data_IF_807976309555
#
_entry.id   IF_807976309555
#
_cell.length_a   1.000
_cell.length_b   1.000
_cell.length_c   1.000
_cell.angle_alpha   90.00
_cell.angle_beta   90.00
_cell.angle_gamma   90.00
#
_symmetry.space_group_name_H-M   'P 1'
#
loop_
_entity.id
_entity.type
_entity.pdbx_description
1 polymer ?
#
# COMPACT_ATOMS: atom_id res chain seq x y z
N UNK A 1 17.92 -42.24 3.66
CA UNK A 1 18.63 -42.04 2.60
C UNK A 1 18.18 -41.45 1.69
N UNK A 2 18.57 -39.85 0.99
CA UNK A 2 18.01 -39.01 0.64
C UNK A 2 17.47 -38.99 -0.64
N UNK A 3 16.37 -39.33 -0.75
CA UNK A 3 15.73 -39.61 -2.31
C UNK A 3 15.14 -38.35 -3.14
N UNK A 4 16.14 -38.64 -4.39
CA UNK A 4 15.35 -37.26 -5.44
C UNK A 4 14.10 -37.54 -6.42
N UNK A 5 13.78 -36.93 -6.41
CA UNK A 5 12.62 -36.40 -7.74
C UNK A 5 13.13 -35.85 -8.34
N UNK A 6 13.50 -36.28 -10.13
CA UNK A 6 13.59 -35.12 -10.87
C UNK A 6 12.46 -35.16 -12.01
N UNK A 7 11.69 -33.80 -12.25
CA UNK A 7 10.55 -33.79 -13.38
C UNK A 7 11.12 -34.71 -13.79
N UNK A 8 10.12 -35.06 -14.98
CA UNK A 8 10.33 -35.81 -16.66
C UNK A 8 10.92 -34.55 -17.65
N UNK A 9 10.70 -33.16 -17.35
CA UNK A 9 10.90 -32.31 -18.19
C UNK A 9 12.16 -31.35 -17.46
N UNK A 10 12.88 -32.21 -16.46
CA UNK A 10 14.40 -31.96 -15.60
C UNK A 10 14.29 -30.56 -15.11
N UNK A 11 13.12 -30.03 -15.06
CA UNK A 11 12.89 -28.31 -14.92
C UNK A 11 12.92 -28.48 -12.85
N UNK A 12 12.86 -29.30 -12.33
CA UNK A 12 12.76 -29.51 -10.78
C UNK A 12 13.65 -30.36 -10.35
N UNK A 13 14.19 -31.00 -9.36
CA UNK A 13 14.71 -31.35 -8.44
C UNK A 13 14.69 -31.52 -6.66
N UNK A 14 13.69 -32.04 -6.76
CA UNK A 14 13.19 -32.30 -5.45
C UNK A 14 13.63 -33.13 -4.59
N UNK A 15 14.50 -32.89 -3.02
CA UNK A 15 15.20 -33.97 -2.14
C UNK A 15 14.51 -33.82 -0.77
N UNK A 16 14.25 -35.31 -0.37
CA UNK A 16 13.35 -35.37 0.64
C UNK A 16 13.04 -37.04 0.34
N UNK A 17 11.86 -37.19 1.58
CA UNK A 17 11.37 -38.48 2.04
C UNK A 17 9.87 -38.58 1.43
N UNK A 18 9.42 -38.99 0.38
CA UNK A 18 8.56 -38.95 -0.36
C UNK A 18 7.92 -40.77 -0.14
N UNK A 19 6.46 -40.31 -0.28
CA UNK A 19 6.00 -41.23 -0.55
C UNK A 19 5.02 -41.56 -2.13
N UNK A 20 5.20 -42.37 -2.34
CA UNK A 20 4.65 -42.57 -3.93
C UNK A 20 3.13 -43.29 -4.39
N UNK A 21 2.79 -42.96 -5.44
CA UNK A 21 1.11 -43.91 -5.85
C UNK A 21 1.91 -45.13 -6.49
N UNK A 22 0.86 -45.74 -7.21
CA UNK A 22 1.10 -47.09 -7.88
C UNK A 22 1.99 -46.83 -9.20
N UNK A 23 2.13 -45.41 -9.82
CA UNK A 23 2.75 -44.95 -10.51
C UNK A 23 4.34 -44.86 -10.67
N UNK A 24 4.72 -44.55 -9.36
CA UNK A 24 5.85 -44.40 -8.84
C UNK A 24 6.15 -42.56 -8.92
N UNK A 25 4.50 -42.03 -9.03
CA UNK A 25 5.19 -40.52 -8.76
C UNK A 25 4.63 -39.91 -7.40
N UNK A 26 5.87 -39.28 -6.34
CA UNK A 26 5.57 -38.80 -5.56
C UNK A 26 3.94 -38.01 -5.28
N UNK A 27 3.14 -38.32 -4.29
CA UNK A 27 1.93 -38.09 -3.40
C UNK A 27 2.20 -37.05 -2.42
N UNK A 28 3.03 -37.45 -1.53
CA UNK A 28 3.10 -36.13 -0.38
C UNK A 28 4.65 -36.69 -0.30
N UNK A 29 5.14 -35.88 1.00
CA UNK A 29 6.61 -36.21 1.44
C UNK A 29 7.28 -34.69 1.97
N UNK A 30 8.05 -35.21 2.81
CA UNK A 30 8.69 -34.00 3.51
C UNK A 30 10.31 -33.72 2.77
N UNK A 31 9.74 -32.48 2.12
CA UNK A 31 11.00 -31.77 1.07
C UNK A 31 11.53 -31.49 1.84
N UNK A 32 12.77 -31.81 2.32
CA UNK A 32 14.73 -31.45 2.85
C UNK A 32 14.55 -29.97 1.77
N UNK A 33 14.69 -30.22 0.01
CA UNK A 33 15.36 -29.03 -0.63
C UNK A 33 14.31 -29.00 -2.21
N UNK A 34 13.90 -27.68 -2.55
CA UNK A 34 13.75 -28.04 -3.93
C UNK A 34 15.01 -27.02 -4.43
N UNK A 35 15.43 -27.48 -5.89
CA UNK A 35 16.16 -26.50 -6.76
C UNK A 35 15.34 -26.50 -8.18
N UNK A 36 14.53 -25.61 -8.21
CA UNK A 36 14.43 -25.64 -9.87
C UNK A 36 14.98 -24.73 -10.79
N UNK A 37 15.29 -25.57 -11.66
CA UNK A 37 15.76 -25.00 -12.70
C UNK A 37 15.54 -23.87 -14.02
N UNK A 38 16.07 -22.67 -14.14
CA UNK A 38 15.33 -21.67 -15.41
C UNK A 38 16.72 -21.84 -16.85
N UNK A 39 15.70 -22.32 -17.73
CA UNK A 39 17.05 -22.35 -18.64
C UNK A 39 16.58 -21.04 -19.94
N UNK A 40 17.81 -19.99 -19.50
CA UNK A 40 17.96 -19.22 -20.51
C UNK A 40 18.90 -19.49 -21.73
N UNK A 41 18.71 -18.54 -22.88
CA UNK A 41 19.86 -18.83 -23.74
C UNK A 41 20.28 -20.68 -23.97
N UNK A 42 19.65 -21.68 -23.60
CA UNK A 42 20.07 -22.90 -23.53
C UNK A 42 21.24 -23.58 -22.40
N UNK A 43 21.27 -22.37 -21.31
CA UNK A 43 21.94 -22.72 -19.70
C UNK A 43 20.67 -22.90 -18.87
N UNK A 44 20.81 -24.43 -18.33
CA UNK A 44 20.18 -24.59 -17.07
C UNK A 44 21.01 -24.42 -16.00
N UNK A 45 20.12 -23.38 -15.25
CA UNK A 45 20.42 -22.63 -14.21
C UNK A 45 19.88 -23.12 -12.81
N UNK A 46 19.97 -23.35 -11.50
CA UNK A 46 19.42 -23.01 -10.34
C UNK A 46 18.83 -21.61 -10.24
N UNK A 47 16.96 -21.63 -10.76
CA UNK A 47 16.36 -20.62 -10.24
C UNK A 47 16.49 -20.34 -9.24
N UNK A 48 15.51 -21.00 -8.09
CA UNK A 48 15.42 -20.36 -6.91
C UNK A 48 15.65 -22.08 -5.60
N UNK A 49 16.21 -21.84 -4.62
CA UNK A 49 15.67 -22.84 -3.31
C UNK A 49 15.31 -22.86 -2.23
N UNK A 50 14.11 -23.68 -2.11
CA UNK A 50 13.53 -24.02 -0.88
C UNK A 50 14.04 -24.94 -0.01
N UNK A 51 13.95 -25.02 1.31
CA UNK A 51 14.25 -25.80 2.57
C UNK A 51 13.61 -26.34 3.43
N UNK A 52 13.23 -27.17 4.03
CA UNK A 52 12.03 -27.22 5.57
C UNK A 52 11.12 -27.58 5.09
N UNK A 53 10.67 -27.59 3.69
CA UNK A 53 9.02 -27.36 3.27
C UNK A 53 8.69 -29.29 3.62
N UNK A 54 7.37 -29.23 4.34
CA UNK A 54 6.31 -30.18 3.94
C UNK A 54 5.30 -29.66 2.84
N UNK A 55 5.40 -30.67 1.77
CA UNK A 55 4.55 -30.37 0.64
C UNK A 55 3.84 -31.30 0.39
N UNK A 56 2.47 -31.33 0.54
CA UNK A 56 1.47 -31.69 0.02
C UNK A 56 1.33 -31.53 -1.58
N UNK A 57 1.57 -33.10 -2.45
CA UNK A 57 1.34 -33.03 -3.87
C UNK A 57 0.28 -33.17 -3.75
N UNK A 58 -0.96 -32.80 -3.50
CA UNK A 58 -2.58 -33.17 -4.11
C UNK A 58 -2.43 -32.92 -5.32
N UNK A 59 -3.30 -33.64 -5.93
CA UNK A 59 -3.98 -33.68 -7.18
C UNK A 59 -5.11 -33.02 -6.65
N UNK A 60 -5.49 -31.70 -6.94
CA UNK A 60 -6.91 -31.30 -6.07
C UNK A 60 -7.68 -31.11 -7.47
N UNK A 61 -8.61 -32.38 -7.55
CA UNK A 61 -8.90 -32.97 -8.59
C UNK A 61 -10.03 -32.46 -8.97
N UNK A 62 -10.22 -31.28 -8.41
CA UNK A 62 -11.83 -30.94 -8.58
C UNK A 62 -11.92 -29.27 -9.43
N UNK A 63 -10.77 -28.52 -10.05
CA UNK A 63 -10.75 -27.10 -11.07
C UNK A 63 -9.71 -27.46 -12.15
N UNK A 64 -10.07 -26.97 -13.10
CA UNK A 64 -10.15 -27.48 -14.51
C UNK A 64 -9.05 -25.99 -15.29
N UNK A 65 -8.12 -25.86 -13.57
CA UNK A 65 -7.08 -24.70 -14.09
C UNK A 65 -5.31 -25.61 -14.48
N UNK A 66 -5.21 -25.94 -15.28
CA UNK A 66 -3.53 -26.10 -15.73
C UNK A 66 -2.33 -25.17 -15.24
N UNK A 67 -2.39 -24.61 -14.11
CA UNK A 67 -0.95 -23.36 -13.55
C UNK A 67 -0.85 -24.87 -12.02
N UNK A 68 0.42 -25.14 -12.22
CA UNK A 68 1.37 -25.69 -11.11
C UNK A 68 1.15 -24.81 -9.92
N UNK A 69 0.32 -24.73 -9.09
CA UNK A 69 0.22 -24.15 -7.62
C UNK A 69 1.52 -25.01 -6.92
N UNK A 70 2.48 -24.34 -6.32
CA UNK A 70 3.08 -24.56 -4.94
C UNK A 70 2.33 -24.45 -3.87
N UNK A 71 1.68 -25.51 -3.13
CA UNK A 71 1.11 -25.43 -1.80
C UNK A 71 2.17 -25.97 -0.61
N UNK A 72 1.65 -25.12 0.23
CA UNK A 72 3.04 -24.89 1.44
C UNK A 72 1.90 -25.60 2.21
N UNK A 73 0.86 -26.73 2.62
CA UNK A 73 -0.08 -26.97 3.49
C UNK A 73 0.81 -27.00 5.02
N UNK A 74 0.36 -26.74 6.21
CA UNK A 74 0.47 -26.94 7.66
C UNK A 74 1.66 -26.89 8.06
N UNK A 75 3.09 -26.44 7.20
CA UNK A 75 3.67 -25.67 7.93
C UNK A 75 4.56 -24.91 9.29
N UNK A 76 5.14 -25.58 10.01
CA UNK A 76 5.08 -24.87 11.09
C UNK A 76 6.92 -24.11 10.76
N UNK A 77 6.96 -22.65 10.76
CA UNK A 77 8.12 -22.13 11.04
C UNK A 77 8.88 -22.98 9.58
N UNK A 78 8.55 -22.36 8.94
CA UNK A 78 8.85 -23.44 7.31
C UNK A 78 9.93 -22.15 6.82
N UNK A 79 10.91 -22.36 5.64
CA UNK A 79 11.53 -20.86 5.47
C UNK A 79 11.86 -21.77 3.84
N UNK A 80 11.38 -20.32 2.89
CA UNK A 80 11.51 -20.28 1.44
C UNK A 80 11.93 -19.30 1.22
N UNK A 81 13.27 -19.61 0.51
CA UNK A 81 13.76 -18.75 -0.04
C UNK A 81 13.78 -18.69 -1.96
N UNK A 82 13.36 -17.59 -2.65
CA UNK A 82 13.54 -17.59 -4.21
C UNK A 82 14.38 -16.73 -4.67
N UNK A 83 14.87 -17.14 -5.28
CA UNK A 83 16.19 -16.61 -5.94
C UNK A 83 15.12 -16.22 -7.40
N UNK A 84 16.45 -15.18 -7.83
CA UNK A 84 16.45 -15.38 -9.76
C UNK A 84 15.36 -14.61 -10.30
N UNK A 85 15.46 -14.08 -11.33
CA UNK A 85 14.60 -13.44 -12.54
C UNK A 85 12.92 -14.70 -12.84
N UNK A 86 11.59 -14.08 -12.06
CA UNK A 86 10.77 -14.96 -12.66
C UNK A 86 9.73 -13.86 -13.75
N UNK A 87 10.15 -13.88 -14.66
CA UNK A 87 9.36 -12.97 -15.54
C UNK A 87 7.44 -13.11 -15.85
N UNK A 88 7.41 -14.58 -15.24
CA UNK A 88 6.66 -15.32 -15.28
C UNK A 88 5.87 -15.29 -13.58
N UNK A 89 4.65 -14.89 -13.61
CA UNK A 89 3.92 -14.92 -12.28
C UNK A 89 3.88 -16.59 -11.91
N UNK A 90 4.37 -16.73 -10.56
CA UNK A 90 3.96 -17.99 -10.13
C UNK A 90 3.33 -17.63 -8.84
N UNK A 91 1.74 -18.45 -8.53
CA UNK A 91 1.48 -18.23 -7.27
C UNK A 91 1.91 -19.12 -6.47
N UNK A 92 2.01 -18.79 -5.11
CA UNK A 92 2.65 -19.62 -3.65
C UNK A 92 1.09 -19.75 -2.86
N UNK A 93 0.46 -20.76 -2.93
CA UNK A 93 -0.38 -20.86 -1.64
C UNK A 93 0.41 -21.43 -0.51
N UNK A 94 0.31 -20.63 0.71
CA UNK A 94 0.72 -20.98 2.16
C UNK A 94 0.04 -21.76 2.50
N UNK A 95 -1.79 -21.61 2.18
CA UNK A 95 -2.91 -22.26 3.26
C UNK A 95 -2.57 -21.95 4.09
N UNK A 96 -2.94 -22.83 5.66
CA UNK A 96 -2.60 -22.54 6.95
C UNK A 96 -1.21 -22.60 7.60
N UNK A 97 -0.29 -22.31 6.59
CA UNK A 97 0.86 -22.24 7.32
C UNK A 97 1.63 -21.31 8.05
N UNK A 98 2.23 -21.17 9.60
CA UNK A 98 2.51 -20.60 11.14
C UNK A 98 4.05 -20.73 11.03
N UNK A 99 4.50 -19.23 10.68
CA UNK A 99 5.38 -18.99 11.28
C UNK A 99 6.56 -18.91 9.90
N UNK A 100 5.84 -18.18 8.62
CA UNK A 100 6.53 -18.84 7.19
C UNK A 100 7.71 -17.50 7.30
N UNK A 101 8.73 -18.03 7.05
CA UNK A 101 9.99 -17.29 6.58
C UNK A 101 10.34 -17.10 5.08
N UNK A 102 9.60 -15.88 4.35
CA UNK A 102 9.94 -15.87 3.02
C UNK A 102 11.04 -14.76 2.61
N UNK A 103 12.42 -15.30 1.81
CA UNK A 103 13.02 -14.17 1.25
C UNK A 103 13.15 -14.34 -0.22
N UNK A 104 12.78 -12.92 -0.87
CA UNK A 104 12.77 -12.80 -2.54
C UNK A 104 14.00 -11.92 -2.34
N UNK A 105 14.64 -12.63 -3.58
CA UNK A 105 15.97 -12.00 -3.95
C UNK A 105 16.24 -12.07 -6.06
N UNK A 106 15.57 -11.08 -6.65
CA UNK A 106 15.67 -10.85 -8.01
C UNK A 106 17.26 -10.45 -8.18
N UNK A 107 17.80 -10.74 -9.71
CA UNK A 107 18.83 -10.23 -9.68
C UNK A 107 18.20 -8.52 -10.07
N UNK A 108 19.73 -7.82 -10.21
CA UNK A 108 19.47 -5.98 -10.44
C UNK A 108 18.42 -5.71 -11.34
N UNK A 109 17.85 -6.52 -12.30
CA UNK A 109 17.19 -5.70 -12.94
C UNK A 109 16.13 -6.90 -13.45
N UNK A 110 16.00 -7.95 -12.50
CA UNK A 110 14.78 -8.95 -12.63
C UNK A 110 13.43 -8.47 -11.87
N UNK A 111 12.33 -8.94 -12.77
CA UNK A 111 11.26 -8.46 -11.91
C UNK A 111 10.45 -9.70 -11.58
N UNK A 112 9.99 -9.94 -10.40
CA UNK A 112 9.21 -11.40 -9.22
C UNK A 112 8.17 -10.52 -9.81
N UNK A 113 7.18 -11.68 -10.39
CA UNK A 113 5.44 -11.28 -10.13
C UNK A 113 5.29 -12.54 -9.17
N UNK A 114 5.01 -12.33 -8.19
CA UNK A 114 4.77 -13.01 -6.99
C UNK A 114 3.60 -12.93 -6.55
N UNK A 115 2.65 -13.85 -6.53
CA UNK A 115 1.09 -14.42 -5.60
C UNK A 115 1.70 -14.89 -4.46
N UNK A 116 1.47 -13.98 -3.52
CA UNK A 116 1.30 -15.67 -1.69
C UNK A 116 0.00 -15.23 -1.43
N UNK A 117 -0.55 -16.08 -1.10
CA UNK A 117 -2.23 -16.29 -0.73
C UNK A 117 -1.83 -17.52 0.73
N UNK A 118 -2.68 -16.68 1.63
CA UNK A 118 -2.73 -17.65 3.20
C UNK A 118 -1.51 -17.60 3.90
N UNK A 119 -1.46 -18.02 4.93
CA UNK A 119 -0.56 -18.17 6.13
C UNK A 119 -0.60 -16.74 7.22
N UNK A 120 -0.16 -17.65 8.65
CA UNK A 120 -0.16 -16.75 9.95
C UNK A 120 1.17 -16.42 10.56
N UNK A 121 1.66 -15.42 10.97
CA UNK A 121 2.71 -14.59 11.75
C UNK A 121 3.94 -14.95 10.59
N UNK A 122 3.90 -14.83 9.86
CA UNK A 122 5.09 -14.37 8.22
C UNK A 122 5.81 -13.44 8.59
N UNK A 123 7.11 -13.75 8.18
CA UNK A 123 8.07 -12.88 7.94
C UNK A 123 8.57 -13.10 6.20
N UNK A 124 8.36 -11.74 5.76
CA UNK A 124 8.48 -11.57 4.29
C UNK A 124 9.72 -10.62 4.12
N UNK A 125 10.53 -11.03 3.35
CA UNK A 125 11.82 -10.13 3.12
C UNK A 125 12.16 -9.91 1.63
N UNK A 126 12.08 -8.87 0.97
CA UNK A 126 12.14 -8.28 -0.13
C UNK A 126 13.02 -7.22 -0.75
N UNK A 127 14.66 -8.46 -1.23
CA UNK A 127 15.45 -6.85 -0.88
C UNK A 127 16.16 -6.68 -2.34
N UNK A 128 15.12 -6.63 -3.70
CA UNK A 128 14.93 -6.35 -4.93
C UNK A 128 14.15 -5.70 -5.67
N UNK A 129 14.04 -5.13 -7.00
CA UNK A 129 12.52 -4.93 -7.67
C UNK A 129 12.26 -5.98 -7.73
N UNK A 130 10.78 -5.37 -7.15
CA UNK A 130 9.76 -6.72 -6.90
C UNK A 130 8.10 -6.24 -7.50
N UNK A 131 7.51 -6.81 -7.76
CA UNK A 131 6.09 -6.58 -8.01
C UNK A 131 5.20 -7.59 -7.18
N UNK A 132 5.33 -8.27 -5.75
CA UNK A 132 4.15 -8.90 -5.10
C UNK A 132 3.07 -8.24 -4.83
N UNK A 133 2.27 -9.29 -4.91
CA UNK A 133 1.01 -9.55 -4.57
C UNK A 133 0.65 -10.43 -3.37
N UNK A 134 -0.44 -9.74 -2.17
CA UNK A 134 -0.15 -11.04 -0.91
C UNK A 134 -1.63 -10.80 -0.43
N UNK A 135 -2.25 -12.07 -0.46
CA UNK A 135 -3.85 -11.86 0.02
C UNK A 135 -4.21 -13.01 1.04
N UNK A 136 -5.08 -13.02 1.63
CA UNK A 136 -5.21 -13.42 2.80
C UNK A 136 -4.76 -14.33 3.47
N UNK A 137 -3.79 -13.02 4.29
CA UNK A 137 -2.57 -13.22 5.60
C UNK A 137 -2.78 -12.83 6.52
N UNK A 138 -2.65 -13.37 7.44
CA UNK A 138 -2.57 -13.02 9.02
C UNK A 138 -1.30 -12.35 9.58
N UNK A 139 -1.27 -11.94 10.58
CA UNK A 139 -0.19 -11.28 11.65
C UNK A 139 1.37 -11.23 10.99
N UNK A 140 1.39 -11.23 9.29
CA UNK A 140 2.45 -10.83 8.64
C UNK A 140 3.02 -9.73 8.31
N UNK A 141 4.64 -9.48 8.86
CA UNK A 141 5.57 -8.75 8.92
C UNK A 141 6.37 -8.56 7.36
N UNK A 142 6.52 -7.13 6.87
CA UNK A 142 6.99 -7.40 5.21
C UNK A 142 8.25 -6.27 5.52
N UNK A 143 8.98 -6.67 5.14
CA UNK A 143 10.18 -5.53 5.11
C UNK A 143 10.51 -5.07 3.47
N UNK A 144 10.69 -4.10 3.05
CA UNK A 144 10.96 -4.11 1.87
C UNK A 144 12.50 -3.50 1.72
N UNK A 145 13.34 -3.79 0.48
CA UNK A 145 15.10 -4.05 0.73
C UNK A 145 14.95 -2.23 -0.19
N UNK A 146 16.85 -2.62 -0.16
CA UNK A 146 16.90 -1.01 -0.56
C UNK A 146 16.47 -0.41 -2.18
N UNK A 147 15.84 -1.54 -2.89
CA UNK A 147 15.53 -0.71 -4.20
C UNK A 147 14.01 -1.00 -4.51
N UNK A 148 13.59 -0.04 -5.27
CA UNK A 148 12.01 0.29 -5.54
C UNK A 148 11.52 -0.87 -5.73
N UNK A 149 10.32 -1.47 -5.23
CA UNK A 149 9.18 -1.88 -5.07
C UNK A 149 8.02 -1.55 -5.60
N UNK A 150 7.42 -2.89 -6.00
CA UNK A 150 5.92 -2.62 -5.62
C UNK A 150 5.29 -3.71 -5.06
N UNK A 151 4.44 -3.47 -4.35
CA UNK A 151 3.58 -4.28 -3.09
C UNK A 151 2.21 -4.07 -3.08
N UNK A 152 1.75 -5.05 -3.50
CA UNK A 152 -0.17 -5.24 -3.09
C UNK A 152 -0.37 -6.09 -1.87
N UNK A 153 -1.24 -5.60 -1.01
CA UNK A 153 -1.83 -6.46 -0.07
C UNK A 153 -2.82 -6.59 0.15
N UNK A 154 -4.26 -7.62 0.06
CA UNK A 154 -5.04 -7.65 -0.29
C UNK A 154 -6.08 -8.79 0.80
N UNK A 155 -7.10 -8.21 1.58
CA UNK A 155 -7.49 -9.27 2.47
C UNK A 155 -7.56 -9.62 3.48
N UNK A 156 -6.34 -8.88 4.16
CA UNK A 156 -5.34 -9.14 5.20
C UNK A 156 -5.55 -8.61 6.75
N UNK A 157 -5.04 -9.11 7.82
CA UNK A 157 -4.98 -8.83 8.90
C UNK A 157 -4.02 -8.65 9.58
N UNK A 158 -4.19 -7.73 10.30
CA UNK A 158 -2.48 -7.48 11.58
C UNK A 158 -1.37 -7.51 10.61
N UNK A 159 -1.29 -6.45 9.75
CA UNK A 159 -0.18 -6.27 8.62
C UNK A 159 0.80 -5.41 9.34
N UNK A 160 2.12 -5.95 9.18
CA UNK A 160 3.30 -4.63 9.59
C UNK A 160 4.15 -4.68 7.92
N UNK A 161 4.17 -3.56 7.57
CA UNK A 161 5.16 -3.82 6.54
C UNK A 161 6.23 -2.02 6.42
N UNK A 162 7.46 -2.60 6.51
CA UNK A 162 8.42 -1.88 6.76
C UNK A 162 9.36 -1.35 5.72
N UNK A 163 8.65 0.05 4.97
CA UNK A 163 9.55 0.50 3.13
C UNK A 163 10.87 0.38 2.97
N UNK A 164 11.40 0.25 2.43
CA UNK A 164 12.73 0.70 1.95
C UNK A 164 13.52 1.63 2.31
N UNK A 165 14.74 1.65 1.41
CA UNK A 165 15.04 3.08 0.75
C UNK A 165 15.33 3.20 -0.49
N UNK A 166 14.29 2.20 -1.13
CA UNK A 166 13.97 2.41 -2.65
C UNK A 166 12.60 3.31 -3.08
N UNK A 167 12.00 3.62 -4.18
CA UNK A 167 11.34 3.92 -4.44
C UNK A 167 9.99 2.81 -4.47
N UNK A 168 9.36 3.05 -3.47
CA UNK A 168 8.56 2.00 -3.14
C UNK A 168 6.63 2.48 -3.77
N UNK A 169 6.29 1.85 -4.13
CA UNK A 169 4.75 1.69 -4.21
C UNK A 169 3.98 0.63 -3.38
N UNK A 170 3.23 0.89 -2.47
CA UNK A 170 2.80 0.33 -1.43
C UNK A 170 1.14 0.09 -0.84
N UNK A 171 0.60 -0.52 -2.13
CA UNK A 171 -0.94 -0.24 -1.81
C UNK A 171 -1.34 -1.46 -0.94
N UNK A 172 -2.40 -1.64 -0.26
CA UNK A 172 -3.14 -2.39 1.00
C UNK A 172 -4.64 -2.15 0.80
N UNK A 173 -5.18 -3.03 0.81
CA UNK A 173 -6.94 -3.05 0.30
C UNK A 173 -7.55 -4.22 1.30
N UNK A 174 -8.76 -3.77 1.48
CA UNK A 174 -10.04 -4.48 2.18
C UNK A 174 -9.54 -5.51 3.43
N UNK A 175 -8.46 -5.10 4.45
CA UNK A 175 -7.74 -5.00 5.15
C UNK A 175 -7.87 -4.69 6.82
N UNK A 176 -7.49 -5.02 7.96
CA UNK A 176 -7.46 -4.50 8.90
C UNK A 176 -6.14 -4.71 10.19
N UNK A 177 -6.01 -3.67 10.82
CA UNK A 177 -4.86 -3.63 12.04
C UNK A 177 -3.34 -3.22 11.10
N UNK A 178 -3.70 -2.57 10.14
CA UNK A 178 -2.42 -2.15 9.02
C UNK A 178 -1.70 -1.18 9.73
N UNK A 179 -0.44 -1.52 9.39
CA UNK A 179 0.74 -0.15 9.86
C UNK A 179 1.52 -0.33 8.56
N UNK A 180 1.92 0.55 8.16
CA UNK A 180 2.86 1.19 6.76
C UNK A 180 4.19 1.79 7.09
N UNK A 181 5.11 1.77 7.13
CA UNK A 181 6.48 2.53 7.49
C UNK A 181 7.06 2.75 5.50
N UNK A 182 6.58 4.44 5.10
CA UNK A 182 7.23 4.24 3.69
C UNK A 182 8.45 4.43 3.40
N UNK A 183 9.57 4.30 4.36
CA UNK A 183 10.80 4.11 4.34
C UNK A 183 11.50 5.59 4.36
N UNK A 184 12.93 5.63 3.74
CA UNK A 184 13.76 6.53 3.67
C UNK A 184 14.13 6.73 2.03
N UNK A 185 13.77 6.14 0.96
CA UNK A 185 14.04 6.97 -0.30
C UNK A 185 15.08 7.32 0.07
N UNK A 186 15.69 6.90 -0.36
CA UNK A 186 17.47 7.05 -0.62
C UNK A 186 17.86 7.39 -2.37
N UNK A 187 17.34 8.46 -2.98
CA UNK A 187 18.34 9.06 -4.06
C UNK A 187 17.57 10.80 -4.17
N UNK A 188 18.83 11.45 -4.24
CA UNK A 188 18.68 12.64 -4.27
C UNK A 188 17.80 12.80 -6.16
N UNK A 189 16.33 12.58 -6.52
CA UNK A 189 16.17 12.99 -7.67
C UNK A 189 14.87 14.05 -7.38
N UNK A 190 15.42 15.56 -7.60
CA UNK A 190 14.75 16.90 -7.44
C UNK A 190 13.12 16.75 -6.85
N UNK A 191 12.33 16.30 -7.78
CA UNK A 191 10.95 15.99 -8.36
C UNK A 191 10.24 15.56 -8.39
N UNK A 192 9.98 13.53 -7.82
CA UNK A 192 8.86 13.34 -7.95
C UNK A 192 8.55 12.62 -6.28
N UNK A 193 7.34 12.25 -5.95
CA UNK A 193 7.03 11.80 -4.81
C UNK A 193 8.24 10.25 -4.64
N UNK A 194 8.84 10.02 -3.73
CA UNK A 194 9.73 8.90 -3.46
C UNK A 194 8.99 7.65 -3.02
N UNK A 195 7.98 7.75 -2.30
CA UNK A 195 7.07 6.81 -2.33
C UNK A 195 5.44 7.02 -2.56
N UNK A 196 4.94 6.36 -2.76
CA UNK A 196 3.51 6.00 -3.06
C UNK A 196 2.78 5.14 -2.05
N UNK A 197 2.08 5.32 -1.28
CA UNK A 197 1.40 4.68 -0.09
C UNK A 197 -0.09 4.91 -0.16
N UNK A 198 -1.25 3.49 0.08
CA UNK A 198 -2.30 4.03 0.30
C UNK A 198 -2.91 2.67 0.84
N UNK A 199 -3.83 3.03 1.09
CA UNK A 199 -5.28 1.77 1.74
C UNK A 199 -6.23 2.33 0.95
N UNK A 200 -7.38 1.42 0.15
CA UNK A 200 -8.87 1.31 -0.03
C UNK A 200 -9.50 0.68 0.74
N UNK A 201 -10.47 0.66 1.64
CA UNK A 201 -11.11 0.22 2.24
C UNK A 201 -10.60 -1.08 3.54
N UNK A 202 -9.51 -0.28 4.07
CA UNK A 202 -8.61 -0.40 5.38
C UNK A 202 -9.58 -0.52 6.37
N UNK A 203 -9.93 -1.03 7.98
CA UNK A 203 -9.98 -0.74 8.91
C UNK A 203 -9.10 -0.90 10.32
N UNK A 204 -8.77 0.08 11.38
CA UNK A 204 -7.90 0.51 12.08
C UNK A 204 -6.18 0.62 11.50
N UNK A 205 -5.89 1.42 10.68
CA UNK A 205 -4.52 1.34 9.53
C UNK A 205 -3.70 2.88 10.58
N UNK A 206 -2.31 2.28 10.20
CA UNK A 206 -1.46 3.47 10.49
C UNK A 206 -0.66 3.39 9.46
N UNK A 207 -0.23 5.26 8.70
CA UNK A 207 0.52 4.53 7.52
C UNK A 207 1.79 6.43 8.06
N UNK A 208 2.99 5.88 8.30
CA UNK A 208 4.04 6.33 8.91
C UNK A 208 4.51 6.76 7.45
N UNK A 209 4.91 8.02 7.48
CA UNK A 209 5.72 8.68 6.06
C UNK A 209 7.21 9.26 6.51
N UNK A 210 8.35 9.26 5.79
CA UNK A 210 9.57 9.27 6.19
C UNK A 210 10.25 10.44 6.17
N UNK A 211 11.16 10.84 5.81
CA UNK A 211 12.35 11.62 5.74
C UNK A 211 12.57 12.63 4.25
N UNK A 212 11.76 11.67 3.29
CA UNK A 212 11.22 12.10 2.23
C UNK A 212 9.91 12.28 1.68
N UNK A 213 9.54 13.29 0.18
CA UNK A 213 8.31 13.65 -0.34
C UNK A 213 7.56 11.81 -0.82
N UNK A 214 6.41 11.83 0.13
CA UNK A 214 5.55 10.91 0.33
C UNK A 214 4.12 11.24 -0.65
N UNK A 215 3.33 10.21 -1.34
CA UNK A 215 2.23 10.04 -2.02
C UNK A 215 1.56 9.64 -1.23
N UNK A 216 0.50 9.62 -0.50
CA UNK A 216 -0.35 8.93 0.72
C UNK A 216 -1.35 8.74 0.04
N UNK A 217 -2.45 7.93 -0.29
CA UNK A 217 -3.79 7.85 -0.72
C UNK A 217 -4.65 7.31 0.38
N UNK A 218 -5.70 7.71 0.58
CA UNK A 218 -6.59 6.77 1.50
C UNK A 218 -8.14 6.76 0.81
N UNK A 219 -8.61 5.66 0.42
CA UNK A 219 -9.81 5.56 -0.42
C UNK A 219 -10.69 4.91 0.26
N UNK A 220 -12.13 4.56 -0.27
CA UNK A 220 -12.50 3.23 -0.20
C UNK A 220 -12.72 2.04 -1.53
N UNK A 221 -12.89 1.20 -1.54
CA UNK A 221 -12.80 -0.28 -1.96
C UNK A 221 -14.14 -0.18 -2.58
N UNK A 222 -13.93 0.23 -4.06
CA UNK A 222 -15.66 -0.26 -4.94
C UNK A 222 -15.48 -2.15 -5.44
N UNK A 223 -16.40 -2.64 -4.78
CA UNK A 223 -16.38 -4.30 -5.81
C UNK A 223 -17.81 -3.72 -6.83
N UNK A 224 -17.25 -4.02 -7.95
CA UNK A 224 -18.00 -4.43 -9.23
C UNK A 224 -18.06 -5.63 -9.67
N UNK A 225 -19.38 -6.48 -9.88
CA UNK A 225 -19.35 -7.29 -10.74
C UNK A 225 -20.68 -7.32 -12.04
N UNK A 226 -20.16 -7.39 -13.02
CA UNK A 226 -20.64 -7.32 -14.50
C UNK A 226 -20.45 -5.82 -14.74
N UNK A 227 -19.45 -4.87 -14.18
CA UNK A 227 -19.86 -3.42 -14.42
C UNK A 227 -20.65 -2.41 -13.49
N UNK A 228 -21.14 -3.35 -12.68
CA UNK A 228 -22.40 -2.97 -11.56
C UNK A 228 -21.48 -2.62 -10.03
N UNK A 229 -22.18 -1.58 -9.56
CA UNK A 229 -21.14 -1.55 -8.21
C UNK A 229 -22.28 -2.31 -7.37
N UNK A 230 -21.63 -2.89 -6.60
CA UNK A 230 -22.14 -4.17 -5.75
C UNK A 230 -21.69 -4.06 -4.00
N UNK A 231 -20.82 -3.08 -3.92
CA UNK A 231 -20.30 -2.72 -3.03
C UNK A 231 -19.29 -1.45 -2.37
N UNK A 232 -19.35 -0.92 -1.39
CA UNK A 232 -18.02 -0.04 -0.97
C UNK A 232 -17.74 -0.57 0.52
N UNK A 233 -16.59 -0.64 0.24
CA UNK A 233 -16.05 -0.37 1.85
C UNK A 233 -15.07 0.28 2.00
N UNK A 234 -15.16 1.81 2.87
CA UNK A 234 -14.45 2.65 3.49
C UNK A 234 -13.43 2.50 4.17
N UNK A 235 -12.37 3.00 3.90
CA UNK A 235 -11.46 2.82 4.75
C UNK A 235 -11.61 3.75 6.42
N UNK A 236 -11.52 3.17 7.33
CA UNK A 236 -11.77 3.67 8.78
C UNK A 236 -10.46 3.73 10.11
N UNK A 237 -10.60 4.54 11.20
CA UNK A 237 -9.97 4.15 12.16
C UNK A 237 -8.32 4.69 11.87
N UNK A 238 -8.47 5.24 10.79
CA UNK A 238 -7.16 5.91 10.32
C UNK A 238 -6.20 6.65 11.25
N UNK A 239 -5.14 6.66 11.11
CA UNK A 239 -3.89 7.51 11.36
C UNK A 239 -2.10 7.67 10.10
N UNK A 240 -2.27 9.19 9.53
CA UNK A 240 -1.51 9.23 8.76
C UNK A 240 -0.73 9.99 9.34
N UNK A 241 0.85 9.69 9.24
CA UNK A 241 2.35 10.79 9.69
C UNK A 241 2.70 11.03 8.27
N UNK A 242 2.78 12.41 7.29
CA UNK A 242 3.49 12.93 6.54
C UNK A 242 5.01 12.42 6.77
N UNK A 243 5.34 13.22 7.45
CA UNK A 243 6.95 12.72 7.89
C UNK A 243 7.47 14.26 8.13
N UNK A 244 8.88 14.00 7.52
CA UNK A 244 9.67 15.32 7.75
C UNK A 244 10.00 16.27 6.45
N UNK A 245 9.72 15.60 5.38
CA UNK A 245 9.60 16.38 3.88
C UNK A 245 8.14 16.91 3.74
N UNK A 246 7.94 17.16 2.18
CA UNK A 246 7.24 18.26 1.31
C UNK A 246 5.92 17.12 1.50
N UNK A 247 4.81 16.20 2.01
CA UNK A 247 4.20 15.26 1.03
C UNK A 247 2.66 15.49 0.82
N UNK A 248 2.24 14.95 -0.05
CA UNK A 248 1.26 14.99 -0.74
C UNK A 248 -0.12 13.98 0.01
N UNK A 249 -0.76 14.13 0.19
CA UNK A 249 -1.89 13.53 1.08
C UNK A 249 -3.32 14.04 0.81
N UNK A 250 -3.77 12.28 0.12
CA UNK A 250 -5.12 12.61 -1.15
C UNK A 250 -6.50 11.77 -0.09
N UNK A 251 -7.08 12.43 0.51
CA UNK A 251 -8.27 11.87 1.41
C UNK A 251 -9.25 11.83 0.40
N UNK A 252 -9.36 10.84 -0.86
CA UNK A 252 -10.63 10.38 -1.66
C UNK A 252 -11.99 9.87 -0.94
N UNK A 253 -11.58 9.04 0.22
CA UNK A 253 -13.06 8.58 0.86
C UNK A 253 -11.87 8.19 2.73
N UNK A 254 -12.90 8.45 3.35
CA UNK A 254 -12.75 7.81 4.97
C UNK A 254 -13.13 8.56 6.16
N UNK A 255 -13.57 7.44 6.80
CA UNK A 255 -14.06 7.99 7.91
C UNK A 255 -13.25 7.89 9.55
N UNK A 256 -13.40 8.68 10.16
CA UNK A 256 -12.31 9.20 11.54
C UNK A 256 -10.81 8.84 11.53
N UNK A 257 -10.59 9.24 10.00
CA UNK A 257 -9.19 9.29 9.65
C UNK A 257 -8.35 10.80 10.59
N UNK A 258 -7.51 10.23 11.02
CA UNK A 258 -5.90 11.96 11.68
C UNK A 258 -5.26 11.80 10.55
N UNK A 259 -4.78 12.60 10.13
CA UNK A 259 -3.73 12.84 9.49
C UNK A 259 -2.70 14.28 9.92
N UNK A 260 -1.61 13.91 9.90
CA UNK A 260 -0.85 15.13 10.38
C UNK A 260 0.41 15.11 9.67
N UNK A 261 0.42 16.04 8.95
CA UNK A 261 1.62 16.76 7.92
C UNK A 261 3.11 16.57 8.13
N UNK A 262 3.55 17.08 9.21
CA UNK A 262 4.49 16.86 10.05
C UNK A 262 5.34 18.20 9.88
N UNK A 263 6.70 18.08 9.81
CA UNK A 263 7.59 19.35 9.59
C UNK A 263 7.73 19.70 7.81
N UNK A 264 7.71 19.19 7.00
CA UNK A 264 7.29 19.78 5.70
C UNK A 264 6.38 20.18 5.32
N UNK A 265 6.10 21.31 4.23
CA UNK A 265 5.42 22.18 3.59
C UNK A 265 3.93 20.94 2.70
N UNK A 266 2.92 20.95 3.68
CA UNK A 266 2.28 19.28 2.84
C UNK A 266 0.92 19.91 2.30
N UNK A 267 0.67 18.82 1.15
CA UNK A 267 -0.18 19.49 0.25
C UNK A 267 -1.55 18.06 1.10
N UNK A 268 -3.27 18.55 1.01
CA UNK A 268 -3.80 18.08 1.68
C UNK A 268 -4.90 18.33 0.83
N UNK A 269 -5.30 17.31 -0.42
CA UNK A 269 -6.50 17.04 -0.92
C UNK A 269 -7.50 16.27 -0.48
N UNK A 270 -8.70 16.69 -0.35
CA UNK A 270 -10.20 16.42 0.27
C UNK A 270 -11.35 16.44 -0.56
N UNK A 271 -11.58 15.36 -1.15
CA UNK A 271 -12.53 14.67 -2.14
C UNK A 271 -13.69 14.51 -1.11
N UNK A 272 -13.55 13.23 -0.28
CA UNK A 272 -14.61 12.82 0.77
C UNK A 272 -14.73 12.16 2.00
N UNK A 273 -15.26 12.47 3.02
CA UNK A 273 -14.91 11.70 4.37
C UNK A 273 -14.88 12.50 5.60
N UNK A 274 -14.64 11.82 6.65
CA UNK A 274 -14.32 12.73 7.73
C UNK A 274 -13.04 12.53 8.50
N UNK A 275 -12.33 13.77 8.90
CA UNK A 275 -11.07 13.90 8.90
C UNK A 275 -10.70 15.09 9.60
N UNK A 276 -9.82 15.18 10.42
CA UNK A 276 -9.28 15.96 11.57
C UNK A 276 -7.75 15.87 11.33
N UNK A 277 -7.34 16.97 10.41
CA UNK A 277 -5.71 17.34 9.51
C UNK A 277 -5.36 18.05 11.05
N UNK A 278 -4.07 17.84 11.12
CA UNK A 278 -3.15 18.89 11.19
C UNK A 278 -2.01 18.88 10.14
N UNK A 279 -2.14 20.20 10.02
CA UNK A 279 -1.00 20.63 9.55
C UNK A 279 0.29 20.67 9.80
N UNK A 280 0.94 21.25 10.31
CA UNK A 280 2.39 20.96 11.50
C UNK A 280 3.03 22.00 10.91
N UNK A 281 4.30 21.79 10.77
CA UNK A 281 5.05 23.43 10.85
C UNK A 281 4.95 23.69 8.95
N UNK A 282 5.62 24.44 8.33
CA UNK A 282 5.55 25.17 7.31
C UNK A 282 4.39 25.64 6.65
N UNK A 283 4.59 25.70 5.47
CA UNK A 283 3.31 26.61 4.74
C UNK A 283 2.34 25.17 3.82
N UNK A 284 1.54 25.05 4.90
CA UNK A 284 0.34 23.66 4.11
C UNK A 284 -0.74 24.52 3.06
N UNK A 285 -1.04 23.36 2.33
CA UNK A 285 -2.31 23.70 1.82
C UNK A 285 -3.23 22.69 1.60
N UNK A 286 -4.78 23.16 1.89
CA UNK A 286 -5.98 22.49 2.26
C UNK A 286 -6.58 22.55 0.80
N UNK A 287 -6.51 21.72 0.05
CA UNK A 287 -7.46 21.48 -1.28
C UNK A 287 -8.82 20.97 -0.76
N UNK A 288 -10.02 21.48 -1.07
CA UNK A 288 -11.56 21.05 -0.65
C UNK A 288 -12.03 20.69 -2.53
N UNK A 289 -12.22 19.33 -2.93
CA UNK A 289 -13.23 19.00 -4.22
C UNK A 289 -14.67 19.78 -3.70
N UNK A 290 -15.84 20.17 -4.70
CA UNK A 290 -16.34 20.80 -4.32
C UNK A 290 -17.73 20.17 -5.33
N UNK A 291 -17.55 19.47 -6.23
CA UNK A 291 -18.23 18.23 -6.88
C UNK A 291 -18.45 16.94 -5.93
N UNK A 292 -17.26 16.68 -5.35
CA UNK A 292 -17.21 15.75 -4.07
C UNK A 292 -18.50 15.24 -3.54
N UNK A 293 -18.08 14.18 -2.96
CA UNK A 293 -19.35 13.44 -2.11
C UNK A 293 -19.26 14.24 -0.44
N UNK A 294 -19.77 13.87 0.34
CA UNK A 294 -19.92 14.73 1.39
C UNK A 294 -18.63 14.31 2.76
N UNK A 295 -18.35 15.49 2.81
CA UNK A 295 -16.92 15.46 3.71
C UNK A 295 -17.06 16.39 5.16
N UNK A 296 -16.63 15.97 5.97
CA UNK A 296 -16.49 17.19 7.32
C UNK A 296 -15.31 16.96 7.87
N UNK A 297 -14.22 17.90 7.63
CA UNK A 297 -12.57 18.53 8.13
C UNK A 297 -12.77 19.18 9.10
N UNK A 298 -11.15 18.95 9.58
CA UNK A 298 -11.57 19.73 10.99
C UNK A 298 -9.80 20.05 10.63
N UNK A 299 -9.65 21.15 10.45
CA UNK A 299 -7.83 21.60 10.25
C UNK A 299 -7.99 22.20 11.82
N UNK A 300 -6.71 21.06 12.76
CA UNK A 300 -6.26 21.79 13.87
C UNK A 300 -5.54 22.98 14.21
N UNK A 301 -4.94 23.23 13.39
CA UNK A 301 -3.81 24.55 13.61
C UNK A 301 -3.34 25.40 12.52
N UNK A 302 -4.49 25.30 11.46
CA UNK A 302 -4.08 26.40 10.67
C UNK A 302 -3.55 27.62 11.05
N UNK A 303 -2.57 28.34 10.40
CA UNK A 303 -1.71 29.13 10.74
C UNK A 303 -2.46 30.55 9.44
N UNK A 304 -3.20 31.43 9.94
CA UNK A 304 -3.26 32.29 8.93
C UNK A 304 -2.09 33.29 8.44
N UNK A 305 -0.35 33.21 8.74
CA UNK A 305 0.14 34.00 8.17
C UNK A 305 0.79 33.12 7.16
N UNK A 306 0.59 31.40 7.32
CA UNK A 306 1.71 30.42 6.07
C UNK A 306 0.63 29.89 5.27
N UNK A 307 -0.54 29.32 6.06
CA UNK A 307 -1.24 28.39 5.54
C UNK A 307 -2.28 28.93 4.41
N UNK A 308 -2.72 28.23 3.41
CA UNK A 308 -3.60 28.37 2.43
C UNK A 308 -4.94 27.01 2.47
N UNK A 309 -6.16 27.81 2.06
CA UNK A 309 -6.94 26.88 1.35
C UNK A 309 -7.22 27.40 0.01
N UNK A 310 -7.92 26.35 -0.68
CA UNK A 310 -8.02 26.12 -2.22
C UNK A 310 -9.24 25.24 -2.56
N UNK A 311 -9.85 25.68 -3.39
CA UNK A 311 -11.33 25.00 -3.76
C UNK A 311 -11.13 24.53 -5.18
N UNK A 312 -11.39 23.28 -5.95
CA UNK A 312 -11.47 22.80 -7.29
C UNK A 312 -12.95 22.30 -7.35
N UNK A 313 -13.56 22.16 -8.88
CA UNK A 313 -14.63 22.34 -9.13
C UNK A 313 -14.50 20.02 -9.28
N UNK A 314 -13.47 20.00 -9.98
CA UNK A 314 -13.53 18.42 -9.96
C UNK A 314 -11.64 18.35 -10.19
N UNK A 315 -11.13 17.37 -9.69
CA UNK A 315 -10.02 16.88 -9.59
C UNK A 315 -9.00 16.64 -10.86
N UNK A 316 -8.98 18.02 -11.36
CA UNK A 316 -9.11 18.74 -12.81
C UNK A 316 -7.89 19.34 -12.65
N UNK A 317 -7.58 19.95 -11.27
CA UNK A 317 -6.90 21.26 -10.66
C UNK A 317 -6.74 22.45 -11.29
N UNK A 318 -8.04 22.61 -11.92
CA UNK A 318 -8.41 23.95 -12.27
C UNK A 318 -9.27 24.79 -11.35
N UNK A 319 -8.48 24.73 -10.44
CA UNK A 319 -8.76 26.10 -9.18
C UNK A 319 -9.67 27.09 -8.96
N UNK A 320 -10.92 27.41 -8.46
CA UNK A 320 -10.98 29.22 -8.92
C UNK A 320 -10.14 29.86 -8.17
N UNK A 321 -10.07 31.23 -8.49
CA UNK A 321 -9.37 31.95 -7.70
C UNK A 321 -9.11 32.32 -6.49
N UNK A 322 -7.83 32.58 -5.84
CA UNK A 322 -8.00 32.93 -4.18
C UNK A 322 -9.14 34.16 -4.07
N UNK A 323 -9.21 35.25 -4.53
CA UNK A 323 -10.33 35.92 -4.24
C UNK A 323 -12.17 35.22 -4.38
N UNK A 324 -12.10 34.62 -5.07
CA UNK A 324 -13.22 33.92 -5.66
C UNK A 324 -13.20 32.65 -3.85
N UNK A 325 -12.31 31.72 -3.72
CA UNK A 325 -12.26 30.74 -2.88
C UNK A 325 -12.49 31.60 -1.61
N UNK A 326 -11.71 32.65 -1.49
CA UNK A 326 -12.49 33.99 -0.09
C UNK A 326 -13.51 34.10 -0.08
N UNK A 327 -14.34 34.71 -1.20
CA UNK A 327 -15.67 35.16 -1.40
C UNK A 327 -16.68 34.06 -1.17
N UNK A 328 -16.66 32.65 -1.81
CA UNK A 328 -17.36 31.47 -1.63
C UNK A 328 -17.07 31.12 -0.38
N UNK A 329 -16.17 31.17 0.74
CA UNK A 329 -15.80 30.58 2.17
C UNK A 329 -16.38 31.22 2.98
N UNK A 330 -16.23 32.70 3.14
CA UNK A 330 -16.60 34.15 3.70
C UNK A 330 -18.14 34.14 3.97
N UNK A 331 -19.09 33.99 2.74
CA UNK A 331 -20.28 33.94 2.20
C UNK A 331 -20.85 32.92 3.46
N UNK A 332 -20.55 31.52 3.79
CA UNK A 332 -21.06 30.77 4.44
C UNK A 332 -20.53 30.60 6.08
N UNK A 333 -19.07 31.39 6.31
CA UNK A 333 -18.29 31.18 7.48
C UNK A 333 -18.95 31.95 8.63
N UNK A 334 -18.80 31.14 9.24
CA UNK A 334 -19.95 32.15 11.13
C UNK A 334 -18.62 31.71 12.07
N UNK A 335 -18.13 32.22 13.12
CA UNK A 335 -17.13 32.16 14.66
C UNK A 335 -18.20 31.10 15.58
N UNK A 336 -17.33 29.65 15.57
CA UNK A 336 -17.96 29.42 17.38
C UNK A 336 -17.15 28.60 18.01
N UNK A 337 -17.30 30.04 19.12
CA UNK A 337 -16.34 29.90 20.16
C UNK A 337 -14.74 30.24 19.61
N UNK A 338 -14.08 29.32 19.70
CA UNK A 338 -12.57 29.92 18.88
C UNK A 338 -12.38 29.07 17.69
N UNK A 339 -13.36 28.77 16.66
CA UNK A 339 -13.27 28.64 15.16
C UNK A 339 -14.12 28.82 14.56
N UNK A 340 -13.26 29.08 13.50
CA UNK A 340 -14.32 29.58 12.09
C UNK A 340 -15.35 27.96 11.56
N UNK A 341 -16.35 28.13 11.41
CA UNK A 341 -17.13 27.23 10.52
C UNK A 341 -17.48 27.52 9.30
N UNK A 342 -17.00 26.63 8.32
CA UNK A 342 -17.88 27.61 6.99
C UNK A 342 -18.58 25.85 6.33
N UNK A 343 -19.64 25.75 5.61
CA UNK A 343 -20.64 25.25 5.17
C UNK A 343 -20.90 25.36 3.43
N UNK A 344 -20.10 24.40 2.49
CA UNK A 344 -20.07 24.79 1.18
C UNK A 344 -20.70 23.48 0.64
N UNK A 345 -21.79 24.02 -0.07
CA UNK A 345 -22.06 22.86 -1.28
C UNK A 345 -23.13 21.25 -0.07
N UNK A 346 -23.11 21.82 1.38
CA UNK A 346 -23.59 20.51 2.69
C UNK A 346 -22.01 19.99 3.14
N UNK A 347 -20.82 20.48 2.65
CA UNK A 347 -19.83 20.18 2.90
C UNK A 347 -19.38 21.02 4.55
N UNK A 348 -18.44 20.66 5.03
CA UNK A 348 -18.49 21.31 6.38
C UNK A 348 -16.78 21.35 6.66
N UNK A 349 -16.47 22.89 6.48
CA UNK A 349 -15.01 22.93 7.41
C UNK A 349 -14.78 23.73 8.78
N UNK A 350 -14.34 23.28 9.50
CA UNK A 350 -13.73 23.81 10.64
C UNK A 350 -11.84 24.01 10.71
N UNK A 351 -11.82 25.24 10.71
CA UNK A 351 -10.48 26.17 10.98
C UNK A 351 -10.85 26.13 12.72
N UNK A 352 -9.74 25.33 13.69
CA UNK A 352 -9.78 25.72 15.08
C UNK A 352 -8.85 26.93 14.83
N UNK A 353 -9.03 27.10 16.74
CA UNK A 353 -8.20 28.05 17.30
C UNK A 353 -8.11 29.58 15.84
N UNK A 354 -8.73 29.78 15.03
CA UNK A 354 -9.03 30.72 14.37
C UNK A 354 -9.76 31.61 14.16
N UNK A 355 -9.81 32.98 14.17
CA UNK A 355 -10.41 33.71 14.31
C UNK A 355 -11.03 34.26 12.87
N UNK A 356 -12.17 34.51 12.57
CA UNK A 356 -13.24 35.01 11.40
C UNK A 356 -12.17 36.38 10.88
N UNK A 357 -11.82 37.18 11.86
CA UNK A 357 -11.41 38.80 11.49
C UNK A 357 -9.65 38.84 10.96
N UNK A 358 -9.05 37.63 11.03
CA UNK A 358 -7.82 37.59 11.00
C UNK A 358 -7.52 36.36 9.52
N UNK A 359 -8.68 36.12 9.24
CA UNK A 359 -8.81 35.42 7.46
C UNK A 359 -8.75 36.80 6.53
N UNK A 360 -7.65 36.54 5.54
CA UNK A 360 -7.99 37.40 4.45
C UNK A 360 -7.41 36.91 3.11
N UNK A 361 -7.70 37.32 1.98
CA UNK A 361 -7.38 36.57 0.54
C UNK A 361 -6.27 36.10 0.45
N UNK A 362 -5.08 36.33 1.39
CA UNK A 362 -4.23 35.75 1.00
C UNK A 362 -3.96 34.35 1.85
N UNK A 363 -5.36 33.99 2.63
CA UNK A 363 -5.24 32.47 3.18
C UNK A 363 -5.98 31.64 1.93
N UNK A 364 -5.89 32.30 0.56
CA UNK A 364 -6.12 31.19 -0.24
C UNK A 364 -5.67 30.98 -1.53
N UNK A 365 -5.41 30.14 -2.24
CA UNK A 365 -4.12 29.77 -3.19
C UNK A 365 -5.22 29.76 -4.53
N UNK A 366 -4.87 30.72 -5.78
CA UNK A 366 -5.34 30.68 -6.43
C UNK A 366 -5.00 29.49 -7.11
N UNK A 367 -3.72 28.75 -7.35
CA UNK A 367 -3.74 27.61 -8.12
C UNK A 367 -2.81 26.26 -7.11
N UNK A 368 -3.38 24.88 -7.26
CA UNK A 368 -2.91 24.13 -6.65
C UNK A 368 -2.43 22.87 -7.47
N UNK A 369 -1.16 22.88 -7.56
CA UNK A 369 -0.26 21.94 -8.42
C UNK A 369 0.47 21.10 -6.92
N UNK A 370 0.03 20.03 -6.68
CA UNK A 370 0.62 19.07 -5.61
C UNK A 370 2.01 19.28 -5.84
N UNK A 371 2.97 19.35 -4.78
CA UNK A 371 4.05 19.73 -4.36
C UNK A 371 4.81 18.03 -5.05
N UNK A 372 5.76 17.83 -5.92
CA UNK A 372 6.25 16.58 -6.33
C UNK A 372 5.59 16.13 -7.71
N UNK A 373 4.64 16.81 -8.15
CA UNK A 373 3.61 16.10 -9.12
C UNK A 373 3.70 16.69 -10.40
N UNK A 374 4.76 17.72 -10.59
CA UNK A 374 5.20 18.35 -12.01
C UNK A 374 6.14 17.34 -12.80
N UNK A 375 5.80 17.03 -13.92
CA UNK A 375 6.35 15.97 -14.88
C UNK A 375 7.11 16.84 -15.73
#
# INVERSE_FOLDING_TARGET
MITYYETPDGLYRYFGDFTYDEFGMPISGMITRVIGYSEIDGITAPAWRATNLSVEIGDHLDELENYPYLWLAQNENASLSVYGDFSAAAPFDLGDANGVQLRMDAGADGIINFGLIGGVNSNIFMNTPLHVRIEDVAETRIKIGENSSFLSVIDSESIRILGGDGRDSIGVSLSSDVYISTGGGALPEPFTPHNETGVAGCDDFRIAGGDVADFIYINSYAEYIDGELVGITTSSNGVVYGGGADDTIYLENGEDVRILGGEGSDDFLIDEGTCNIFGGADADRFLFTRDAGDYDVRIKDFNVDEDCVAFDYDISYETITAQQAFDLFMENAFERGANVVTTIDGNRIILHDTSLDDLSVDNFCDTFIPRGVDG
#
